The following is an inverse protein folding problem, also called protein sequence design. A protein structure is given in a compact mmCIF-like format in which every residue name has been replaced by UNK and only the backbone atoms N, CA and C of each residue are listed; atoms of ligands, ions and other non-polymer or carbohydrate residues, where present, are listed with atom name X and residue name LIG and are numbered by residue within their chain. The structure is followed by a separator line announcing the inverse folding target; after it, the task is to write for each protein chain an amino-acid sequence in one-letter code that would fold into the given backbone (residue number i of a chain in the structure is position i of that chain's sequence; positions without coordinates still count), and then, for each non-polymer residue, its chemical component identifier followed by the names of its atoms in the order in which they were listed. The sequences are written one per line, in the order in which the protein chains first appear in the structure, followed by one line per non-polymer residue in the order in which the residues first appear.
data_IF_415888922187
#
_entry.id   IF_415888922187
#
_cell.length_a   1.000
_cell.length_b   1.000
_cell.length_c   1.000
_cell.angle_alpha   90.00
_cell.angle_beta   90.00
_cell.angle_gamma   90.00
#
_symmetry.space_group_name_H-M   'P 1'
#
loop_
_entity.id
_entity.type
_entity.pdbx_description
1 polymer ?
#
# COMPACT_ATOMS: atom_id res chain seq x y z
N UNK A 1 10.52 -12.21 6.33
CA UNK A 1 10.51 -12.33 4.98
C UNK A 1 9.43 -13.16 4.64
N UNK A 2 8.66 -13.07 3.80
CA UNK A 2 7.53 -13.96 3.33
C UNK A 2 7.89 -14.47 1.65
N UNK A 3 7.87 -16.03 1.47
CA UNK A 3 8.56 -15.94 0.50
C UNK A 3 7.40 -15.25 -1.12
N UNK A 4 6.52 -15.08 -0.65
CA UNK A 4 5.74 -14.04 -1.87
C UNK A 4 6.18 -12.77 -2.31
N UNK A 5 6.62 -12.28 -0.83
CA UNK A 5 7.11 -11.32 -1.00
C UNK A 5 8.56 -10.80 -1.97
N UNK A 6 9.20 -12.33 -2.00
CA UNK A 6 10.22 -12.26 -2.95
C UNK A 6 10.20 -12.21 -4.00
N UNK A 7 8.85 -13.17 -5.03
CA UNK A 7 7.97 -13.45 -6.14
C UNK A 7 7.56 -12.09 -6.51
N UNK A 8 7.07 -10.95 -5.79
CA UNK A 8 6.68 -9.98 -5.77
C UNK A 8 7.43 -8.80 -6.47
N UNK A 9 8.40 -9.30 -5.83
CA UNK A 9 9.94 -7.91 -6.06
C UNK A 9 10.79 -8.52 -7.57
N UNK A 10 10.93 -9.52 -7.52
CA UNK A 10 11.21 -10.58 -8.57
C UNK A 10 10.73 -10.48 -9.89
N UNK A 11 9.08 -10.18 -9.86
CA UNK A 11 8.51 -9.76 -10.77
C UNK A 11 8.62 -8.15 -11.29
N UNK A 12 8.85 -7.28 -10.02
CA UNK A 12 8.86 -6.09 -10.25
C UNK A 12 10.09 -5.58 -10.99
N UNK A 13 11.20 -6.24 -10.94
CA UNK A 13 12.28 -5.89 -11.00
C UNK A 13 12.36 -6.52 -12.36
N UNK A 14 11.63 -8.00 -13.24
CA UNK A 14 11.11 -8.43 -14.07
C UNK A 14 10.64 -7.18 -15.06
N UNK A 15 9.67 -6.75 -14.62
CA UNK A 15 8.60 -5.83 -15.37
C UNK A 15 8.98 -4.29 -15.79
N UNK A 16 10.19 -3.91 -14.99
CA UNK A 16 10.55 -2.19 -14.63
C UNK A 16 9.42 -1.66 -14.03
N UNK A 17 8.84 -2.53 -12.85
CA UNK A 17 7.73 -1.60 -12.04
C UNK A 17 8.38 -0.98 -10.86
N UNK A 18 7.94 0.43 -10.53
CA UNK A 18 9.21 1.08 -9.39
C UNK A 18 8.53 1.24 -8.55
N UNK A 19 6.56 1.41 -8.69
CA UNK A 19 5.62 1.44 -7.99
C UNK A 19 4.46 0.24 -7.71
N UNK A 20 4.33 0.19 -6.58
CA UNK A 20 2.64 -1.46 -6.50
C UNK A 20 2.54 -1.54 -5.67
N UNK A 21 1.32 -1.48 -5.35
CA UNK A 21 0.03 -1.09 -4.56
C UNK A 21 -0.27 -3.07 -4.67
N UNK A 22 0.06 -3.37 -3.38
CA UNK A 22 -0.56 -4.89 -2.63
C UNK A 22 -1.35 -4.53 -2.02
N UNK A 23 -2.77 -6.04 -1.71
CA UNK A 23 -3.91 -5.95 -1.04
C UNK A 23 -3.82 -7.20 -0.18
N UNK A 24 -4.18 -7.42 0.49
CA UNK A 24 -4.68 -8.89 1.73
C UNK A 24 -3.10 -9.40 2.07
N UNK A 25 -2.51 -8.63 2.57
CA UNK A 25 -1.06 -8.36 2.92
C UNK A 25 -1.59 -9.08 4.31
N UNK A 26 -2.58 -9.33 4.84
CA UNK A 26 -2.69 -9.74 6.53
C UNK A 26 -1.61 -9.19 8.11
N UNK A 27 -1.62 -8.14 7.09
CA UNK A 27 0.07 -7.61 8.35
C UNK A 27 -0.71 -6.61 9.74
N UNK A 28 -0.14 -6.60 10.43
CA UNK A 28 -0.32 -5.60 11.70
C UNK A 28 -0.31 -4.35 11.65
N UNK A 29 -0.50 -3.35 11.81
CA UNK A 29 0.09 -1.94 12.35
C UNK A 29 0.85 -0.97 11.16
N UNK A 30 0.92 -0.15 11.53
CA UNK A 30 1.26 0.68 9.92
C UNK A 30 3.15 1.05 10.12
N UNK A 31 3.57 0.13 9.29
CA UNK A 31 5.26 -0.15 9.00
C UNK A 31 5.60 0.31 7.61
N UNK A 32 6.88 0.88 7.78
CA UNK A 32 7.62 0.40 6.45
C UNK A 32 9.03 -1.01 6.78
N UNK A 33 9.17 -1.66 5.97
CA UNK A 33 10.25 -2.77 5.63
C UNK A 33 10.99 -2.47 4.23
N UNK A 34 12.52 -2.68 4.48
CA UNK A 34 13.08 -2.80 3.41
C UNK A 34 13.24 -4.64 2.97
N UNK A 35 13.12 -4.86 1.56
CA UNK A 35 13.07 -5.98 0.57
C UNK A 35 14.41 -6.13 -0.05
N UNK A 36 15.19 -7.19 0.19
CA UNK A 36 16.12 -7.06 -0.35
C UNK A 36 16.87 -5.76 -0.56
N UNK A 37 16.96 -4.90 0.08
CA UNK A 37 17.83 -3.51 -0.06
C UNK A 37 17.32 -2.46 -1.32
N UNK A 38 16.39 -3.24 -2.79
CA UNK A 38 15.98 -2.47 -3.61
C UNK A 38 14.66 -1.95 -3.60
N UNK A 39 13.67 -2.53 -2.74
CA UNK A 39 12.62 -2.11 -2.60
C UNK A 39 11.71 -1.70 -1.02
N UNK A 40 10.87 -1.05 -0.87
CA UNK A 40 10.70 -0.36 0.39
C UNK A 40 9.04 -0.65 0.33
N UNK A 41 8.87 -1.57 1.27
CA UNK A 41 7.31 -1.70 1.60
C UNK A 41 6.66 -0.62 2.77
N UNK A 42 5.71 0.52 2.38
CA UNK A 42 5.15 0.62 3.42
C UNK A 42 3.67 -0.43 3.67
N UNK A 43 3.23 -0.42 4.39
CA UNK A 43 2.11 -1.37 4.88
C UNK A 43 1.15 -0.48 6.53
N UNK A 44 -0.09 -1.06 5.97
CA UNK A 44 -0.93 -0.77 6.68
C UNK A 44 -2.17 -2.19 7.49
N UNK A 45 -2.32 -1.79 8.55
CA UNK A 45 -3.49 -3.19 8.82
C UNK A 45 -4.22 -3.57 10.36
N UNK A 46 -4.78 -3.63 10.43
CA UNK A 46 -5.61 -3.49 12.09
C UNK A 46 -5.31 -4.69 12.76
N UNK A 47 -6.02 -5.77 12.58
CA UNK A 47 -5.34 -7.26 12.89
C UNK A 47 -4.88 -8.66 12.50
N UNK A 48 -3.92 -8.03 11.44
CA UNK A 48 -3.04 -8.70 11.37
C UNK A 48 -3.82 -10.61 10.64
N UNK A 49 -4.81 -10.70 10.36
CA UNK A 49 -5.71 -11.67 10.21
C UNK A 49 -6.21 -11.64 8.87
N UNK A 50 -7.05 -10.20 8.36
CA UNK A 50 -7.63 -10.36 7.29
C UNK A 50 -7.34 -8.72 6.64
N UNK A 51 -7.65 -8.55 5.48
CA UNK A 51 -7.58 -7.37 4.38
C UNK A 51 -5.89 -7.37 4.67
N UNK A 52 -5.57 -5.71 5.12
CA UNK A 52 -4.31 -5.33 5.12
C UNK A 52 -3.81 -4.88 3.43
N UNK A 53 -3.34 -3.58 3.09
CA UNK A 53 -2.50 -2.76 2.31
C UNK A 53 -1.34 -2.09 2.23
N UNK A 54 -0.66 -2.26 1.33
CA UNK A 54 0.58 -2.25 1.31
C UNK A 54 1.16 -1.10 0.03
N UNK A 55 2.12 -0.46 -0.27
CA UNK A 55 2.50 0.16 -1.26
C UNK A 55 4.34 0.13 -1.61
N UNK A 56 4.54 -1.15 -2.60
CA UNK A 56 6.05 -1.45 -2.82
C UNK A 56 6.59 -0.34 -3.35
N UNK A 57 7.46 0.40 -2.90
CA UNK A 57 8.37 1.16 -3.81
C UNK A 57 9.88 0.76 -4.02
N UNK A 58 10.36 1.45 -5.25
CA UNK A 58 11.67 1.12 -5.15
C UNK A 58 12.32 1.56 -4.70
N UNK A 59 14.02 1.71 -4.26
CA UNK A 59 14.68 2.26 -2.92
C UNK A 59 14.77 3.60 -3.04
N UNK A 60 15.45 4.06 -4.65
CA UNK A 60 14.95 5.19 -4.93
C UNK A 60 14.52 6.24 -4.63
N UNK A 61 13.03 5.78 -5.13
CA UNK A 61 11.69 6.86 -4.41
C UNK A 61 11.44 6.73 -3.29
N UNK A 62 12.05 5.72 -2.22
CA UNK A 62 11.85 5.80 -0.89
C UNK A 62 11.88 7.27 0.01
N UNK A 63 12.54 7.72 -0.62
CA UNK A 63 13.36 8.69 -0.07
C UNK A 63 12.55 9.99 -0.70
N UNK A 64 11.89 9.52 -1.65
CA UNK A 64 10.75 10.91 -1.87
C UNK A 64 9.61 10.72 -1.53
N UNK A 65 9.49 10.32 -0.55
CA UNK A 65 8.47 9.56 0.59
C UNK A 65 7.98 11.09 1.35
N UNK A 66 6.78 11.90 1.21
CA UNK A 66 6.85 13.27 2.06
C UNK A 66 5.64 12.46 2.85
N UNK A 67 4.91 11.88 2.69
CA UNK A 67 3.66 11.35 3.55
C UNK A 67 3.14 9.76 3.42
N UNK A 68 3.13 8.90 4.48
CA UNK A 68 2.11 7.81 4.53
C UNK A 68 0.88 8.11 5.22
N UNK A 69 0.03 7.63 5.08
CA UNK A 69 -1.51 7.85 6.01
C UNK A 69 -2.08 6.54 5.52
N UNK A 70 -2.21 5.09 6.67
CA UNK A 70 -2.95 4.40 6.67
C UNK A 70 -4.75 4.86 7.22
N UNK A 71 -5.66 5.02 6.35
CA UNK A 71 -6.80 5.42 6.60
C UNK A 71 -7.44 4.02 7.38
N UNK A 72 -7.74 2.93 6.70
CA UNK A 72 -8.13 1.78 7.33
C UNK A 72 -7.18 0.55 6.36
N UNK A 73 -7.67 -0.51 7.52
CA UNK A 73 -7.21 -1.98 7.02
C UNK A 73 -7.57 -2.41 5.48
N UNK A 74 -7.93 -1.10 4.62
CA UNK A 74 -8.83 -1.42 3.33
C UNK A 74 -7.72 -0.34 2.57
N UNK A 75 -7.72 1.02 3.25
CA UNK A 75 -7.11 1.59 2.29
C UNK A 75 -6.27 2.79 3.16
N UNK A 76 -4.86 2.73 2.07
CA UNK A 76 -3.86 3.67 2.59
C UNK A 76 -3.20 5.26 1.21
N UNK A 77 -2.70 5.80 1.15
CA UNK A 77 -1.90 6.74 0.71
C UNK A 77 -0.78 6.61 0.94
N UNK A 78 0.16 6.65 -0.04
CA UNK A 78 1.80 7.43 -0.15
C UNK A 78 1.90 8.35 -1.19
N UNK A 79 2.30 9.76 0.12
CA UNK A 79 2.47 10.97 -1.42
C UNK A 79 4.48 11.23 -1.30
N UNK A 80 4.84 10.96 -2.37
CA UNK A 80 5.94 11.33 -3.24
C UNK A 80 6.11 12.29 -4.39
N UNK A 81 7.31 13.38 -3.77
CA UNK A 81 7.28 14.48 -4.60
C UNK A 81 8.72 13.72 -5.40
N UNK A 82 8.77 13.83 -6.73
CA UNK A 82 9.89 13.28 -7.42
C UNK A 82 9.89 14.27 -8.35
N UNK A 83 11.00 14.99 -8.84
CA UNK A 83 11.25 16.41 -9.89
C UNK A 83 10.26 17.27 -9.41
N UNK A 84 9.99 17.84 -8.30
CA UNK A 84 8.51 18.44 -8.22
C UNK A 84 7.50 18.71 -8.51
N UNK A 85 7.24 17.34 -9.00
CA UNK A 85 5.90 16.59 -9.02
C UNK A 85 5.65 15.95 -7.98
N UNK A 86 4.37 16.47 -7.27
CA UNK A 86 3.79 15.72 -6.54
C UNK A 86 2.57 14.47 -7.28
N UNK A 87 3.31 13.05 -6.35
CA UNK A 87 2.56 11.78 -6.50
C UNK A 87 1.90 11.29 -6.04
N UNK A 88 0.93 10.97 -5.84
CA UNK A 88 0.14 10.21 -4.79
C UNK A 88 -0.42 8.71 -4.94
N UNK A 89 -0.25 7.90 -4.17
CA UNK A 89 0.32 6.37 -4.53
C UNK A 89 -1.28 5.81 -3.35
N UNK A 90 -2.37 5.83 -3.89
CA UNK A 90 -3.45 5.12 -3.14
C UNK A 90 -3.41 3.43 -3.30
N UNK A 91 -3.62 2.82 -2.30
CA UNK A 91 -3.84 1.25 -2.28
C UNK A 91 -5.30 1.80 -1.70
N UNK A 92 -6.04 0.93 -2.35
CA UNK A 92 -7.36 0.40 -1.71
C UNK A 92 -8.22 -0.89 -2.07
N UNK A 93 -8.66 -1.51 -1.17
CA UNK A 93 -8.86 -3.32 -1.18
C UNK A 93 -10.78 -2.95 -0.80
N UNK A 94 -11.81 -2.96 -2.12
CA UNK A 94 -12.69 -2.47 -1.93
C UNK A 94 -13.36 -3.72 -1.49
N UNK A 95 -14.87 -3.97 -0.79
CA UNK A 95 -15.29 -4.49 -0.08
C UNK A 95 -16.06 -5.59 -0.79
N UNK A 96 -16.08 -6.93 -0.49
CA UNK A 96 -17.06 -7.97 -1.49
C UNK A 96 -18.57 -7.50 -1.66
N UNK A 97 -18.96 -7.68 -2.79
CA UNK A 97 -20.76 -8.01 -3.51
C UNK A 97 -21.61 -8.01 -2.75
N UNK A 98 -21.16 -8.92 -1.41
CA UNK A 98 -21.96 -9.05 -0.26
C UNK A 98 -21.82 -8.71 1.04
N UNK A 99 -21.27 -7.54 0.78
CA UNK A 99 -20.77 -6.76 1.88
C UNK A 99 -22.22 -5.67 2.26
N UNK A 100 -22.30 -5.75 3.91
CA UNK A 100 -23.48 -4.46 4.22
C UNK A 100 -23.01 -3.29 3.36
N UNK A 101 -24.03 -2.49 2.89
CA UNK A 101 -24.15 -1.25 2.66
C UNK A 101 -22.98 -0.34 3.40
N UNK A 102 -23.29 -0.43 4.74
CA UNK A 102 -22.66 0.27 5.33
C UNK A 102 -21.17 0.14 5.67
N UNK A 103 -20.50 -1.15 5.13
CA UNK A 103 -19.20 -1.38 4.78
C UNK A 103 -18.74 -0.10 3.55
N UNK A 104 -19.61 -0.38 2.75
CA UNK A 104 -19.42 -0.03 1.44
C UNK A 104 -19.31 1.70 1.53
N UNK A 105 -20.19 2.03 1.85
CA UNK A 105 -20.49 3.54 2.76
C UNK A 105 -18.64 4.05 3.44
N UNK A 106 -18.45 3.20 4.18
CA UNK A 106 -17.38 3.56 4.87
C UNK A 106 -16.22 3.49 4.28
N UNK A 107 -15.98 2.20 3.13
CA UNK A 107 -15.10 2.20 2.28
C UNK A 107 -15.25 3.49 1.69
N UNK A 108 -16.14 4.12 1.01
CA UNK A 108 -16.17 5.05 0.42
C UNK A 108 -15.97 6.56 1.13
N UNK A 109 -16.17 6.42 1.84
CA UNK A 109 -15.80 7.57 2.74
C UNK A 109 -14.05 7.65 3.15
N UNK A 110 -13.82 6.41 3.32
CA UNK A 110 -12.16 5.91 3.68
C UNK A 110 -11.35 6.79 2.60
N UNK A 111 -11.62 6.74 1.33
CA UNK A 111 -11.23 7.45 -0.15
C UNK A 111 -11.02 8.68 -0.10
N UNK A 112 -12.56 9.34 0.35
CA UNK A 112 -12.51 11.00 0.03
C UNK A 112 -12.23 11.38 0.62
N UNK A 113 -11.04 10.38 1.89
CA UNK A 113 -10.23 11.09 2.95
C UNK A 113 -8.87 11.29 2.05
N UNK A 114 -8.38 10.75 1.99
CA UNK A 114 -7.21 10.66 0.94
C UNK A 114 -7.25 10.91 -0.74
N UNK A 115 -8.03 11.61 -0.95
CA UNK A 115 -8.47 11.99 -2.85
C UNK A 115 -7.89 13.65 -2.15
#
# INVERSE_FOLDING_TARGET
MTAKARQVTDMMERRKVDMLCVQETTWKGSKARNIRGWFKLFFHGVDGKRNGVGVILKEEYSMSVVEVKGVSDKVMNVKLEVEGVMINAISAYAPQVGCEMEEKEKFWSDIDEVV
#
